data_IF_746515936154
#
_entry.id   IF_746515936154
#
_cell.length_a   1.000
_cell.length_b   1.000
_cell.length_c   1.000
_cell.angle_alpha   90.00
_cell.angle_beta   90.00
_cell.angle_gamma   90.00
#
_symmetry.space_group_name_H-M   'P 1'
#
loop_
_entity.id
_entity.type
_entity.pdbx_description
1 polymer ?
#
# COMPACT_ATOMS: atom_id res chain seq x y z
N UNK A 1 7.99 0.33 13.74
CA UNK A 1 6.84 1.60 14.19
C UNK A 1 6.48 1.48 15.56
N UNK A 2 6.61 2.77 16.54
CA UNK A 2 5.87 2.91 17.45
C UNK A 2 5.10 3.71 17.19
N UNK A 3 3.44 3.81 17.51
CA UNK A 3 2.62 4.80 17.71
C UNK A 3 2.23 5.32 19.44
N UNK A 4 2.74 6.51 19.90
CA UNK A 4 1.90 6.77 20.60
C UNK A 4 0.49 7.73 20.88
N UNK A 5 -0.57 7.15 21.46
CA UNK A 5 -1.42 6.97 21.23
C UNK A 5 -2.56 7.31 22.63
N UNK A 6 -3.79 7.40 22.45
CA UNK A 6 -4.98 7.14 23.34
C UNK A 6 -5.39 5.71 23.09
N UNK A 7 -6.23 5.62 24.20
CA UNK A 7 -7.28 4.09 24.19
C UNK A 7 -8.61 4.01 23.59
N UNK A 8 -8.33 5.30 22.44
CA UNK A 8 -9.75 5.82 21.31
C UNK A 8 -9.36 5.06 20.02
N UNK A 9 -7.76 5.42 19.98
CA UNK A 9 -7.71 5.29 18.49
C UNK A 9 -7.89 3.71 17.67
N UNK A 10 -8.15 2.94 18.18
CA UNK A 10 -8.33 1.45 17.61
C UNK A 10 -9.77 1.63 17.34
N UNK A 11 -10.64 2.06 18.20
CA UNK A 11 -11.90 2.39 17.88
C UNK A 11 -12.19 3.63 16.43
N UNK A 12 -11.73 5.06 16.56
CA UNK A 12 -10.97 5.50 15.90
C UNK A 12 -11.16 5.47 14.67
N UNK A 13 -9.82 4.49 14.19
CA UNK A 13 -9.51 4.67 13.08
C UNK A 13 -10.10 3.16 12.32
N UNK A 14 -11.56 2.12 13.13
CA UNK A 14 -11.66 1.13 12.93
C UNK A 14 -10.93 0.06 13.05
N UNK A 15 -9.70 -0.08 13.36
CA UNK A 15 -8.61 -1.24 13.44
C UNK A 15 -9.56 -2.27 14.20
N UNK A 16 -9.35 -3.61 14.31
CA UNK A 16 -9.79 -4.92 14.85
C UNK A 16 -9.06 -5.46 15.69
N UNK A 17 -9.46 -5.52 16.46
CA UNK A 17 -8.35 -6.09 17.68
C UNK A 17 -8.91 -7.72 17.38
N UNK A 18 -7.44 -8.44 17.24
CA UNK A 18 -7.72 -9.88 16.87
C UNK A 18 -7.67 -10.88 18.19
N UNK A 19 -6.74 -10.46 19.36
CA UNK A 19 -6.70 -11.00 20.42
C UNK A 19 -6.65 -9.87 21.62
N UNK A 20 -6.59 -10.64 22.63
CA UNK A 20 -6.15 -9.71 23.93
C UNK A 20 -7.09 -9.27 24.91
N UNK A 21 -6.82 -8.24 25.05
CA UNK A 21 -7.57 -7.01 26.12
C UNK A 21 -8.43 -5.91 25.94
N UNK A 22 -9.13 -5.28 25.80
CA UNK A 22 -9.47 -3.81 24.95
C UNK A 22 -8.43 -2.89 25.45
N UNK A 23 -8.43 -1.86 24.97
CA UNK A 23 -7.80 -0.73 25.23
C UNK A 23 -7.86 -0.34 26.10
N UNK A 24 -8.90 0.10 26.56
CA UNK A 24 -9.21 0.97 28.24
C UNK A 24 -9.00 -0.06 28.74
N UNK A 25 -9.02 -1.38 29.23
CA UNK A 25 -8.70 -2.35 30.11
C UNK A 25 -7.48 -2.67 30.32
N UNK A 26 -6.83 -2.88 29.05
CA UNK A 26 -5.15 -2.87 29.17
C UNK A 26 -4.15 -2.41 29.65
N UNK A 27 -5.11 -0.34 29.77
CA UNK A 27 -4.45 0.63 30.41
C UNK A 27 -4.65 0.96 31.98
N UNK A 28 -5.73 0.37 32.31
CA UNK A 28 -6.14 0.35 33.51
C UNK A 28 -5.12 -1.28 34.65
N UNK A 29 -4.98 -2.18 33.90
CA UNK A 29 -4.42 -3.24 33.90
C UNK A 29 -2.75 -3.16 34.18
N UNK A 30 -2.55 -2.75 32.80
CA UNK A 30 -0.55 -3.12 32.93
C UNK A 30 -0.50 -1.70 32.99
N UNK A 31 0.78 -1.61 34.05
CA UNK A 31 1.70 -0.39 33.31
C UNK A 31 2.21 0.25 32.25
N UNK A 32 2.57 -0.46 30.97
CA UNK A 32 2.69 -0.03 30.04
C UNK A 32 2.35 -0.96 28.55
N UNK A 33 0.74 -1.02 28.31
CA UNK A 33 0.32 -1.73 27.46
C UNK A 33 0.46 -1.63 25.92
N UNK A 34 1.19 -2.64 25.51
CA UNK A 34 1.47 -2.39 24.22
C UNK A 34 0.63 -3.26 23.25
N UNK A 35 -0.19 -2.73 21.88
CA UNK A 35 -0.49 -3.58 20.78
C UNK A 35 0.54 -3.83 19.58
N UNK A 36 0.60 -4.91 18.82
CA UNK A 36 1.41 -5.21 17.60
C UNK A 36 0.52 -5.42 16.80
N UNK A 37 0.94 -5.61 15.55
CA UNK A 37 0.25 -5.78 14.53
C UNK A 37 0.17 -7.19 14.35
N UNK A 38 -0.42 -8.05 13.42
CA UNK A 38 -0.22 -9.38 12.73
C UNK A 38 0.82 -9.37 12.07
N UNK A 39 1.74 -8.67 11.49
CA UNK A 39 3.08 -8.92 10.88
C UNK A 39 3.69 -8.67 11.83
N UNK A 40 4.17 -8.03 12.76
CA UNK A 40 5.09 -8.09 13.99
C UNK A 40 4.77 -9.30 14.80
N UNK A 41 3.96 -9.87 15.07
CA UNK A 41 3.49 -10.78 16.38
C UNK A 41 4.01 -12.00 15.30
N UNK A 42 4.12 -12.30 13.69
CA UNK A 42 4.48 -12.99 13.10
C UNK A 42 6.10 -12.85 13.06
N UNK A 43 6.74 -11.97 12.82
CA UNK A 43 8.43 -11.38 13.20
C UNK A 43 8.96 -12.06 14.17
N UNK A 44 8.55 -11.82 15.00
CA UNK A 44 8.70 -12.26 16.92
C UNK A 44 8.09 -13.81 17.11
N UNK A 45 7.22 -14.32 16.16
CA UNK A 45 6.52 -15.64 16.66
C UNK A 45 5.94 -15.71 17.81
N UNK A 46 4.74 -14.92 17.99
CA UNK A 46 4.10 -14.21 18.85
C UNK A 46 2.63 -14.87 18.88
N UNK A 47 2.15 -15.50 19.52
CA UNK A 47 0.56 -15.92 19.28
C UNK A 47 -0.14 -15.33 20.12
N UNK A 48 -1.51 -15.40 20.54
CA UNK A 48 -2.32 -15.13 21.59
C UNK A 48 -2.00 -15.24 22.72
N UNK A 49 -1.52 -16.78 23.11
CA UNK A 49 -0.97 -17.25 24.61
C UNK A 49 0.16 -16.21 25.12
N UNK A 50 0.88 -15.54 24.59
CA UNK A 50 1.55 -14.54 24.70
C UNK A 50 1.36 -13.27 25.62
N UNK A 51 -0.40 -12.91 25.33
CA UNK A 51 -0.63 -11.64 25.90
C UNK A 51 -0.29 -11.11 27.48
N UNK A 52 0.10 -10.46 28.23
CA UNK A 52 0.23 -10.23 29.27
C UNK A 52 1.86 -10.33 29.80
N UNK A 53 2.54 -11.03 28.88
CA UNK A 53 4.20 -10.99 29.00
C UNK A 53 5.04 -9.58 28.70
N UNK A 54 6.36 -9.95 29.21
CA UNK A 54 6.48 -8.38 28.44
C UNK A 54 7.64 -8.71 27.08
N UNK A 55 6.62 -7.57 26.75
CA UNK A 55 7.23 -7.74 24.89
C UNK A 55 9.07 -7.80 24.84
N UNK A 56 9.44 -7.09 25.78
CA UNK A 56 11.55 -7.67 25.52
C UNK A 56 11.80 -9.08 25.74
N UNK A 57 10.89 -10.26 26.11
CA UNK A 57 11.22 -11.12 25.91
C UNK A 57 11.41 -12.14 24.54
N UNK A 58 10.48 -11.03 24.17
CA UNK A 58 10.26 -11.46 22.66
C UNK A 58 11.01 -10.62 21.25
N UNK A 59 11.28 -9.34 21.95
CA UNK A 59 11.36 -7.94 20.89
C UNK A 59 12.95 -7.29 22.21
N UNK A 60 14.01 -7.41 21.85
CA UNK A 60 15.29 -6.85 22.76
C UNK A 60 14.96 -5.26 22.63
N UNK A 61 14.90 -4.70 21.59
CA UNK A 61 14.84 -3.54 21.65
C UNK A 61 13.64 -2.60 22.07
N UNK A 62 12.44 -3.69 22.37
CA UNK A 62 11.31 -3.07 23.19
C UNK A 62 11.83 -2.51 24.03
N UNK A 63 10.66 -1.89 25.19
CA UNK A 63 11.05 -1.42 26.45
C UNK A 63 10.71 -2.07 27.07
N UNK A 64 11.38 -1.92 28.19
CA UNK A 64 11.76 -3.28 29.62
C UNK A 64 10.37 -3.19 30.33
N UNK A 65 9.65 -2.24 30.06
CA UNK A 65 8.34 -2.18 30.77
C UNK A 65 6.80 -2.30 29.88
N UNK A 66 7.31 -2.76 28.65
CA UNK A 66 6.10 -2.70 27.29
C UNK A 66 5.42 -4.32 27.97
N UNK A 67 4.24 -4.45 28.00
CA UNK A 67 3.04 -5.68 28.30
C UNK A 67 2.48 -5.67 26.95
N UNK A 68 2.64 -7.11 26.45
CA UNK A 68 1.73 -7.54 25.21
C UNK A 68 0.09 -7.32 25.97
N UNK A 69 -0.22 -6.89 25.45
CA UNK A 69 -1.72 -6.81 25.94
C UNK A 69 -2.80 -7.11 24.61
N UNK A 70 -2.51 -7.07 23.94
CA UNK A 70 -3.17 -7.32 22.22
C UNK A 70 -2.45 -7.39 20.82
N UNK A 71 -3.51 -8.29 20.45
CA UNK A 71 -2.82 -8.48 18.74
C UNK A 71 -3.79 -7.75 18.02
N UNK A 72 -3.75 -6.61 16.91
CA UNK A 72 -4.66 -6.20 16.22
C UNK A 72 -4.49 -6.63 14.95
N UNK A 73 -5.19 -6.55 13.69
CA UNK A 73 -5.01 -6.38 12.45
C UNK A 73 -4.22 -5.57 11.65
N UNK A 74 -3.25 -6.00 10.73
CA UNK A 74 -2.84 -5.27 9.65
C UNK A 74 -3.42 -3.82 9.37
N UNK A 75 -2.57 -3.05 9.51
CA UNK A 75 -3.56 -1.23 8.98
C UNK A 75 -2.34 -0.56 8.56
N UNK A 76 -2.75 -0.12 7.13
CA UNK A 76 -1.96 0.80 6.35
C UNK A 76 -1.54 2.04 6.93
N UNK A 77 -0.35 2.47 7.52
CA UNK A 77 -0.16 3.77 8.60
C UNK A 77 0.34 4.72 7.13
N UNK A 78 1.48 4.50 6.44
CA UNK A 78 2.13 5.45 5.87
C UNK A 78 2.22 5.31 4.17
N UNK A 79 1.64 3.80 3.74
CA UNK A 79 1.27 3.60 1.95
C UNK A 79 1.12 2.47 1.79
N UNK A 80 0.19 1.60 0.99
CA UNK A 80 -0.36 0.57 0.27
C UNK A 80 0.82 -0.23 0.09
N UNK A 81 1.94 0.73 -0.24
CA UNK A 81 3.07 -0.37 -1.33
C UNK A 81 4.21 -0.88 -0.17
N UNK A 82 4.63 -0.16 1.40
CA UNK A 82 5.30 -0.75 1.78
C UNK A 82 4.33 -2.01 2.58
N UNK A 83 5.16 -3.26 2.32
CA UNK A 83 4.85 -4.48 3.07
C UNK A 83 4.75 -4.00 4.63
N UNK A 84 3.64 -3.96 5.04
CA UNK A 84 3.31 -3.89 6.31
C UNK A 84 3.81 -4.09 7.60
N UNK A 85 4.67 -2.78 7.61
CA UNK A 85 6.23 -3.50 8.64
C UNK A 85 5.63 -3.84 9.84
N UNK A 86 6.17 -4.35 10.84
CA UNK A 86 5.55 -4.23 12.39
C UNK A 86 5.55 -2.94 13.16
N UNK A 87 4.15 -2.45 13.65
CA UNK A 87 3.69 -1.74 13.78
C UNK A 87 3.84 -2.35 15.53
N UNK A 88 3.56 -0.89 16.60
CA UNK A 88 3.67 -1.72 17.91
C UNK A 88 2.85 -0.18 18.26
N UNK A 89 1.93 -0.55 18.95
CA UNK A 89 1.21 0.78 19.68
C UNK A 89 1.05 0.75 20.85
N UNK A 90 1.56 2.28 21.11
CA UNK A 90 1.42 2.28 22.68
C UNK A 90 0.55 3.24 23.54
N UNK A 91 -0.22 3.05 25.17
CA UNK A 91 -0.90 3.88 25.26
C UNK A 91 0.07 5.08 26.04
N UNK A 92 -0.60 6.60 25.48
CA UNK A 92 0.48 7.06 26.25
C UNK A 92 -0.41 7.91 27.74
N UNK A 93 0.08 8.08 28.95
CA UNK A 93 -0.57 8.82 29.52
C UNK A 93 -0.63 10.07 29.71
N UNK A 94 -2.50 10.58 29.78
CA UNK A 94 -2.71 12.19 29.16
C UNK A 94 -1.69 13.42 29.58
N UNK A 95 -0.99 13.21 30.79
CA UNK A 95 0.36 14.19 31.09
C UNK A 95 1.56 14.13 30.27
N UNK A 96 1.99 12.85 29.36
CA UNK A 96 2.84 13.30 28.41
C UNK A 96 2.37 13.37 26.83
N UNK A 97 1.25 13.33 26.94
CA UNK A 97 0.84 14.05 25.36
C UNK A 97 0.90 15.44 25.33
N UNK A 98 0.61 16.09 26.35
CA UNK A 98 0.98 17.68 26.53
C UNK A 98 2.25 18.33 26.17
N UNK A 99 3.56 17.21 25.93
CA UNK A 99 4.63 17.75 25.60
C UNK A 99 5.00 17.26 24.40
N UNK A 100 4.56 16.53 24.03
CA UNK A 100 4.89 16.26 22.33
C UNK A 100 3.88 16.97 21.16
N UNK A 101 3.40 17.62 19.82
CA UNK A 101 2.41 18.06 19.35
C UNK A 101 1.19 16.93 19.29
N UNK A 102 -0.01 16.67 19.83
CA UNK A 102 -0.39 16.22 19.72
C UNK A 102 -1.48 16.47 18.78
N UNK A 103 -1.65 15.70 17.54
CA UNK A 103 -2.85 15.42 16.45
C UNK A 103 -3.89 15.06 17.12
N UNK A 104 -5.41 15.78 17.48
CA UNK A 104 -6.44 14.92 17.29
C UNK A 104 -7.15 14.46 16.20
N UNK A 105 -7.41 13.45 16.35
CA UNK A 105 -8.25 12.22 14.94
C UNK A 105 -9.45 12.36 15.03
N UNK A 106 -10.24 12.59 14.25
CA UNK A 106 -11.88 12.91 14.57
C UNK A 106 -11.88 11.73 13.35
N UNK A 107 -12.77 11.12 13.28
CA UNK A 107 -13.77 10.44 12.17
C UNK A 107 -14.89 11.76 11.96
N UNK A 108 -15.68 11.87 10.83
CA UNK A 108 -16.91 12.46 10.49
C UNK A 108 -17.40 11.93 9.48
N UNK A 109 -18.88 11.89 9.33
CA UNK A 109 -19.51 11.42 8.74
C UNK A 109 -19.71 12.27 7.44
N UNK A 110 -19.46 11.31 6.19
CA UNK A 110 -19.32 11.76 4.69
C UNK A 110 -20.68 13.08 4.78
N UNK A 111 -21.57 12.89 5.32
CA UNK A 111 -23.04 14.34 4.84
C UNK A 111 -22.74 15.14 5.44
N UNK A 112 -22.04 14.80 6.87
CA UNK A 112 -22.38 16.22 7.53
C UNK A 112 -20.48 16.84 7.82
N UNK A 113 -19.93 16.64 7.08
CA UNK A 113 -18.29 16.88 6.92
C UNK A 113 -18.13 18.05 7.27
N UNK A 114 -18.52 19.01 6.20
CA UNK A 114 -18.76 20.25 5.99
C UNK A 114 -18.95 20.67 7.00
N UNK A 115 -20.09 21.10 7.58
CA UNK A 115 -21.17 21.32 8.70
C UNK A 115 -19.90 21.28 9.72
N UNK A 116 -19.90 20.55 9.96
CA UNK A 116 -18.74 19.47 11.52
C UNK A 116 -17.51 20.31 11.34
N UNK A 117 -16.71 20.39 10.38
CA UNK A 117 -15.39 21.22 10.47
C UNK A 117 -15.62 22.69 10.26
N UNK A 118 -16.81 23.22 9.80
CA UNK A 118 -16.95 24.71 10.37
C UNK A 118 -17.48 24.61 11.52
N UNK A 119 -18.08 24.07 12.43
CA UNK A 119 -18.21 24.35 14.02
C UNK A 119 -16.54 23.64 14.64
N UNK A 120 -16.16 22.95 14.43
CA UNK A 120 -14.93 22.92 14.97
C UNK A 120 -14.16 24.17 14.63
N UNK A 121 -13.81 24.38 13.27
CA UNK A 121 -13.25 25.81 13.45
C UNK A 121 -13.75 26.50 14.09
N UNK A 122 -15.01 27.11 14.41
CA UNK A 122 -15.62 27.82 15.10
C UNK A 122 -14.95 27.54 16.44
N UNK A 123 -14.99 26.32 17.01
CA UNK A 123 -14.87 26.50 18.48
C UNK A 123 -12.95 26.74 18.46
N UNK A 124 -12.25 26.29 17.49
CA UNK A 124 -10.72 26.49 17.48
C UNK A 124 -10.55 27.47 17.74
N UNK A 125 -11.51 28.42 17.10
CA UNK A 125 -10.88 29.87 17.16
C UNK A 125 -11.05 30.75 18.33
N UNK A 126 -12.85 30.07 19.29
CA UNK A 126 -12.66 30.64 20.46
C UNK A 126 -12.07 30.22 21.63
N UNK A 127 -11.39 29.46 21.50
CA UNK A 127 -10.11 28.71 22.49
C UNK A 127 -8.98 29.36 22.53
N UNK A 128 -8.56 29.07 21.23
CA UNK A 128 -6.85 29.57 20.92
C UNK A 128 -7.23 30.67 20.20
N UNK A 129 -6.98 31.78 20.74
CA UNK A 129 -6.94 33.23 20.12
C UNK A 129 -5.60 33.03 19.17
N UNK A 130 -5.63 33.81 17.95
CA UNK A 130 -4.58 34.14 17.33
C UNK A 130 -3.85 32.71 16.77
N UNK A 131 -4.32 31.20 17.29
CA UNK A 131 -4.13 30.56 16.21
C UNK A 131 -4.56 29.55 15.05
N UNK A 132 -4.01 29.86 14.07
CA UNK A 132 -4.51 29.26 12.90
C UNK A 132 -5.32 27.49 13.17
N UNK A 133 -6.26 27.40 12.72
CA UNK A 133 -6.87 26.25 12.14
C UNK A 133 -6.52 25.58 10.56
N UNK A 134 -5.22 24.40 11.66
CA UNK A 134 -4.91 23.61 10.64
C UNK A 134 -5.37 22.02 10.71
N UNK A 135 -5.96 21.51 9.65
CA UNK A 135 -6.52 20.10 10.03
C UNK A 135 -5.91 19.42 8.34
N UNK A 136 -5.87 18.14 8.75
CA UNK A 136 -5.01 17.50 7.51
C UNK A 136 -6.33 16.25 7.11
N UNK A 137 -6.80 16.30 6.02
CA UNK A 137 -7.40 14.81 5.29
C UNK A 137 -6.44 13.98 5.11
N UNK A 138 -6.54 12.95 5.90
CA UNK A 138 -5.83 11.69 5.85
C UNK A 138 -6.27 10.87 4.44
N UNK A 139 -7.48 10.80 4.28
CA UNK A 139 -7.79 10.26 2.83
C UNK A 139 -6.88 11.00 1.49
N UNK A 140 -7.39 12.17 1.53
CA UNK A 140 -6.44 12.92 0.79
C UNK A 140 -4.73 13.03 0.45
N UNK A 141 -4.41 12.62 1.82
CA UNK A 141 -3.42 12.63 2.50
C UNK A 141 -2.26 11.41 1.66
N UNK A 142 -3.31 9.96 1.36
CA UNK A 142 -3.20 9.26 1.56
C UNK A 142 -3.16 8.82 -0.32
N UNK A 143 -4.40 9.87 -0.68
CA UNK A 143 -4.57 9.73 -2.14
C UNK A 143 -3.54 10.12 -2.80
N UNK A 144 -2.56 11.47 -2.33
CA UNK A 144 -1.65 12.43 -2.95
C UNK A 144 -0.55 11.20 -2.76
N UNK A 145 -0.33 10.60 -1.71
CA UNK A 145 0.78 9.73 -1.51
C UNK A 145 1.08 8.53 -2.89
N UNK A 146 0.42 8.47 -3.15
CA UNK A 146 -0.16 7.31 -3.94
C UNK A 146 -0.51 7.42 -5.50
N UNK A 147 -0.40 8.75 -5.76
CA UNK A 147 -0.79 9.76 -7.09
C UNK A 147 0.72 9.78 -7.95
N UNK A 148 1.91 9.49 -7.15
CA UNK A 148 3.13 8.85 -7.42
C UNK A 148 3.30 8.03 -8.50
N UNK A 149 2.97 7.10 -7.52
CA UNK A 149 2.55 5.37 -8.14
C UNK A 149 1.51 5.22 -9.12
N UNK A 150 0.60 6.16 -9.16
CA UNK A 150 -0.56 5.76 -10.10
C UNK A 150 0.19 6.41 -11.80
N UNK A 151 1.04 7.68 -11.50
CA UNK A 151 0.96 8.38 -12.56
C UNK A 151 2.72 7.55 -13.03
N UNK A 152 3.36 6.66 -12.40
CA UNK A 152 4.65 5.87 -12.56
C UNK A 152 3.97 4.88 -13.83
N UNK A 153 2.67 4.02 -13.34
CA UNK A 153 2.33 3.05 -13.87
C UNK A 153 1.45 3.55 -14.72
N UNK A 154 1.41 4.67 -15.23
CA UNK A 154 0.38 5.39 -16.56
C UNK A 154 1.61 5.53 -17.44
N UNK A 155 2.37 6.18 -17.20
CA UNK A 155 3.88 6.12 -17.77
C UNK A 155 4.61 5.18 -18.07
N UNK A 156 4.35 3.95 -17.83
CA UNK A 156 4.70 2.73 -17.68
C UNK A 156 4.01 2.10 -18.92
N UNK A 157 2.46 2.13 -18.72
CA UNK A 157 1.69 1.53 -19.42
C UNK A 157 1.84 2.43 -21.13
N UNK A 158 2.18 3.79 -21.16
CA UNK A 158 2.07 4.26 -22.47
C UNK A 158 3.39 3.62 -23.30
N UNK A 159 4.58 3.89 -22.53
CA UNK A 159 5.85 3.21 -22.92
C UNK A 159 5.61 2.18 -23.85
N UNK A 160 5.35 1.09 -22.86
CA UNK A 160 4.93 -0.67 -23.44
C UNK A 160 4.32 -0.15 -24.19
N UNK A 161 2.94 0.50 -24.91
CA UNK A 161 2.46 0.45 -26.27
C UNK A 161 3.04 1.28 -27.26
N UNK A 162 4.19 1.65 -26.92
CA UNK A 162 4.85 2.73 -28.13
C UNK A 162 5.63 1.09 -28.13
N UNK A 163 6.53 0.66 -27.42
CA UNK A 163 7.21 0.02 -27.58
C UNK A 163 6.58 -1.60 -28.39
N UNK A 164 5.23 -1.79 -28.32
CA UNK A 164 4.67 -2.94 -28.82
C UNK A 164 4.70 -2.59 -30.36
N UNK A 165 3.87 -1.39 -30.49
CA UNK A 165 3.67 -0.62 -31.74
C UNK A 165 4.91 -0.66 -32.51
N UNK A 166 5.88 -0.51 -32.19
CA UNK A 166 7.04 -0.58 -32.61
C UNK A 166 8.09 -1.80 -33.41
N UNK A 167 7.71 -2.51 -32.28
CA UNK A 167 7.56 -4.47 -32.45
C UNK A 167 7.15 -4.43 -33.41
N UNK A 168 6.06 -4.36 -34.07
CA UNK A 168 5.15 -4.36 -34.74
C UNK A 168 5.41 -3.87 -36.29
N UNK A 169 6.08 -2.38 -36.10
CA UNK A 169 6.62 -2.23 -37.32
C UNK A 169 7.75 -2.84 -37.74
N UNK A 170 9.03 -3.11 -36.77
CA UNK A 170 10.46 -3.79 -37.20
C UNK A 170 9.49 -5.19 -37.62
N UNK A 171 9.02 -6.14 -37.08
CA UNK A 171 8.17 -7.59 -37.68
C UNK A 171 7.69 -7.13 -38.83
N UNK A 172 7.09 -6.32 -39.32
CA UNK A 172 6.19 -5.87 -40.60
C UNK A 172 7.72 -5.71 -41.66
N UNK A 173 8.37 -4.91 -41.58
CA UNK A 173 9.53 -4.42 -42.45
C UNK A 173 10.68 -5.41 -42.33
N UNK A 174 10.50 -6.80 -41.52
CA UNK A 174 11.60 -7.40 -42.24
C UNK A 174 10.97 -8.65 -42.34
N UNK A 175 9.37 -9.08 -42.48
CA UNK A 175 8.61 -9.74 -43.06
C UNK A 175 8.32 -9.29 -44.62
N UNK A 176 8.09 -8.02 -44.88
CA UNK A 176 7.79 -7.49 -45.99
C UNK A 176 9.08 -7.31 -47.16
N UNK A 177 10.58 -7.33 -46.24
CA UNK A 177 11.89 -7.34 -46.81
C UNK A 177 12.03 -8.92 -47.31
N UNK A 178 12.34 -10.02 -46.62
CA UNK A 178 12.10 -11.58 -46.77
C UNK A 178 10.87 -11.83 -47.46
N UNK A 179 10.04 -11.25 -47.81
CA UNK A 179 8.69 -11.78 -48.99
C UNK A 179 9.75 -10.92 -50.40
N UNK A 180 9.95 -10.01 -50.21
CA UNK A 180 10.25 -8.90 -51.49
C UNK A 180 11.56 -9.92 -52.14
N UNK A 181 12.26 -10.48 -51.32
CA UNK A 181 13.55 -11.02 -51.93
C UNK A 181 13.09 -12.74 -52.46
N UNK A 182 12.20 -12.89 -51.66
CA UNK A 182 11.91 -14.15 -52.28
C UNK A 182 10.24 -14.04 -53.05
N UNK A 183 10.43 -13.15 -53.45
CA UNK A 183 9.24 -13.37 -54.93
C UNK A 183 9.22 -14.06 -55.67
N UNK A 184 10.15 -14.62 -56.39
CA UNK A 184 10.89 -15.38 -57.53
C UNK A 184 10.65 -16.53 -56.93
N UNK A 185 11.22 -17.37 -56.23
CA UNK A 185 10.47 -18.52 -55.56
C UNK A 185 9.23 -18.57 -55.31
N UNK A 186 8.48 -17.74 -54.58
CA UNK A 186 6.95 -17.42 -54.41
C UNK A 186 5.86 -17.69 -55.60
N UNK A 187 6.40 -16.56 -56.70
CA UNK A 187 5.76 -17.28 -57.84
C UNK A 187 5.86 -18.61 -58.68
N UNK A 188 6.78 -19.04 -58.91
CA UNK A 188 7.19 -20.22 -58.98
C UNK A 188 6.36 -21.25 -58.10
N UNK A 189 6.52 -21.30 -57.15
CA UNK A 189 5.53 -22.06 -56.43
C UNK A 189 4.06 -22.13 -56.61
N UNK A 190 3.64 -20.95 -56.83
CA UNK A 190 2.33 -20.47 -57.34
C UNK A 190 1.88 -21.03 -58.19
N UNK A 191 2.54 -20.90 -59.18
CA UNK A 191 2.28 -21.75 -60.63
C UNK A 191 2.21 -23.03 -60.55
N UNK A 192 2.87 -23.85 -59.64
CA UNK A 192 2.95 -25.11 -59.44
C UNK A 192 1.92 -25.58 -58.40
N UNK A 193 0.87 -24.69 -58.06
CA UNK A 193 -0.58 -24.85 -57.46
C UNK A 193 0.05 -25.23 -55.90
N UNK A 194 0.68 -24.42 -55.73
CA UNK A 194 0.61 -23.98 -53.86
C UNK A 194 -0.25 -23.37 -53.08
N UNK A 195 -0.72 -23.57 -51.92
CA UNK A 195 -1.58 -22.38 -51.76
C UNK A 195 -0.66 -21.50 -50.32
N UNK A 196 -1.64 -20.70 -50.69
CA UNK A 196 -1.59 -19.61 -49.74
C UNK A 196 -0.90 -19.73 -48.32
N UNK A 197 -1.34 -20.75 -47.99
CA UNK A 197 -1.10 -20.95 -46.84
C UNK A 197 0.09 -21.84 -46.25
N UNK A 198 0.72 -23.02 -47.35
CA UNK A 198 1.96 -23.42 -47.42
C UNK A 198 3.24 -22.47 -47.49
N UNK A 199 2.85 -21.29 -48.12
CA UNK A 199 3.43 -20.33 -48.94
C UNK A 199 3.87 -19.79 -47.83
N UNK A 200 3.26 -18.86 -46.62
CA UNK A 200 3.23 -18.34 -44.95
C UNK A 200 3.94 -19.54 -44.17
N UNK A 201 3.35 -20.24 -44.18
CA UNK A 201 3.86 -21.15 -43.40
C UNK A 201 5.85 -21.82 -43.60
N UNK A 202 5.72 -21.45 -44.97
CA UNK A 202 7.30 -22.12 -45.09
C UNK A 202 8.25 -20.88 -45.18
N UNK A 203 7.27 -19.53 -45.02
CA UNK A 203 7.84 -18.31 -44.91
C UNK A 203 8.34 -18.16 -43.20
N UNK A 204 7.56 -18.69 -42.29
CA UNK A 204 7.41 -18.43 -41.26
C UNK A 204 8.32 -19.33 -40.52
N UNK A 205 8.32 -20.65 -40.44
CA UNK A 205 9.19 -21.61 -40.32
C UNK A 205 10.59 -21.18 -40.28
N UNK A 206 11.38 -20.19 -41.41
CA UNK A 206 12.75 -19.88 -41.55
C UNK A 206 12.72 -18.89 -40.45
N UNK A 207 11.77 -18.24 -39.71
CA UNK A 207 12.01 -17.38 -38.54
C UNK A 207 12.37 -18.00 -37.45
N UNK A 208 11.34 -19.37 -37.34
CA UNK A 208 11.07 -19.54 -35.77
C UNK A 208 12.55 -20.66 -35.65
N UNK A 209 13.48 -21.09 -36.73
CA UNK A 209 14.54 -21.14 -36.71
C UNK A 209 15.97 -20.34 -36.23
N UNK A 210 15.07 -18.85 -36.45
CA UNK A 210 16.29 -18.30 -36.06
C UNK A 210 16.12 -17.64 -34.86
N UNK A 211 15.08 -18.11 -34.18
CA UNK A 211 14.68 -17.46 -32.64
C UNK A 211 15.10 -18.76 -31.36
N UNK A 212 15.30 -20.33 -32.32
CA UNK A 212 15.27 -21.12 -31.04
C UNK A 212 17.08 -21.09 -31.20
#
# INVERSE_FOLDING_TARGET
>A
IQIPTDTAFLSTMHIRQLAGVSPAKAYQEYSHPVFINESYARILNIDASKIGHNLREFDTFSDSLSILAGIIENFPFNSLEEEIAGQKISFAPESSLTRAGMFIQARLHPETRHETLAQIKELWEKMYDGREFQYTDMHQQFMQRNKIITTLSKILISYSLIAMVLTCFGLFGISWYAVRHRTREIAIRKVHGALNRQIVWALNRSFLWQIL
#
